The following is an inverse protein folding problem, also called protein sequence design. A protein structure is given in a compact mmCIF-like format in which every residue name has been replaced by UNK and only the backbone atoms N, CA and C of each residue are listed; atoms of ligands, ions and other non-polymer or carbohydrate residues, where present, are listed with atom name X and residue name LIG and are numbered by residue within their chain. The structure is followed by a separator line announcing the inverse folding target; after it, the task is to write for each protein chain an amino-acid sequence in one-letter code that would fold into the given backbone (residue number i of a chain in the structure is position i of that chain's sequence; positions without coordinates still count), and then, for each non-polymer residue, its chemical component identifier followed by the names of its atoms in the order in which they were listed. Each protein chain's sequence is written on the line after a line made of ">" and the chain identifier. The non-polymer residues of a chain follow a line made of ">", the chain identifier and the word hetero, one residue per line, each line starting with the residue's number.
data_IF_114795774251
#
_entry.id   IF_114795774251
#
_cell.length_a   1.000
_cell.length_b   1.000
_cell.length_c   1.000
_cell.angle_alpha   90.00
_cell.angle_beta   90.00
_cell.angle_gamma   90.00
#
_symmetry.space_group_name_H-M   'P 1'
#
loop_
_entity.id
_entity.type
_entity.pdbx_description
1 polymer ?
#
# COMPACT_ATOMS: atom_id res chain seq x y z
N UNK A 1 -15.88 5.33 -19.55
CA UNK A 1 -14.88 6.12 -19.02
C UNK A 1 -14.16 5.96 -18.00
N UNK A 2 -15.27 5.82 -17.18
CA UNK A 2 -15.20 6.18 -15.36
C UNK A 2 -13.62 4.48 -14.81
N UNK A 3 -13.77 3.47 -15.76
CA UNK A 3 -12.47 2.56 -15.47
C UNK A 3 -11.46 2.83 -15.92
N UNK A 4 -11.31 3.79 -16.69
CA UNK A 4 -9.55 3.93 -16.81
C UNK A 4 -9.56 5.16 -15.62
N UNK A 5 -10.09 5.94 -15.88
CA UNK A 5 -9.53 7.09 -14.16
C UNK A 5 -9.46 6.00 -13.18
N UNK A 6 -9.92 5.25 -12.87
CA UNK A 6 -9.14 4.13 -11.45
C UNK A 6 -8.54 3.57 -11.84
N UNK A 7 -8.02 2.84 -13.25
CA UNK A 7 -6.87 2.35 -13.55
C UNK A 7 -5.78 3.16 -13.53
N UNK A 8 -5.63 4.41 -13.97
CA UNK A 8 -4.90 5.64 -13.65
C UNK A 8 -4.49 6.09 -12.31
N UNK A 9 -5.70 6.37 -11.10
CA UNK A 9 -5.62 6.43 -10.02
C UNK A 9 -4.82 5.46 -9.58
N UNK A 10 -5.13 4.21 -9.65
CA UNK A 10 -4.47 2.79 -9.05
C UNK A 10 -2.88 3.13 -9.26
N UNK A 11 -2.80 3.29 -10.72
CA UNK A 11 -1.02 3.07 -10.96
C UNK A 11 -0.61 4.27 -10.84
N UNK A 12 -0.78 5.77 -10.56
CA UNK A 12 -0.08 6.31 -9.99
C UNK A 12 -0.14 5.79 -8.08
N UNK A 13 -1.12 5.53 -7.55
CA UNK A 13 -0.60 4.93 -6.07
C UNK A 13 0.18 4.18 -5.60
N UNK A 14 -0.15 2.66 -6.87
CA UNK A 14 1.18 2.27 -6.83
C UNK A 14 2.57 2.69 -6.70
N UNK A 15 2.64 3.45 -7.66
CA UNK A 15 4.25 4.04 -8.05
C UNK A 15 4.47 5.03 -6.79
N UNK A 16 3.70 5.73 -5.55
CA UNK A 16 4.35 6.06 -4.75
C UNK A 16 4.33 5.24 -3.85
N UNK A 17 3.89 3.91 -3.90
CA UNK A 17 4.54 2.97 -3.21
C UNK A 17 5.68 2.25 -3.36
N UNK A 18 5.78 1.78 -4.52
CA UNK A 18 7.07 1.42 -5.13
C UNK A 18 7.98 2.42 -4.65
N UNK A 19 8.32 4.08 -4.98
CA UNK A 19 9.12 4.80 -4.03
C UNK A 19 9.35 4.86 -2.71
N UNK A 20 8.11 4.68 -2.01
CA UNK A 20 8.15 4.76 -0.78
C UNK A 20 8.88 2.79 -0.07
N UNK A 21 8.39 2.29 -0.49
CA UNK A 21 9.31 0.70 -0.79
C UNK A 21 10.92 0.45 -0.75
N UNK A 22 11.44 1.55 -1.45
CA UNK A 22 12.90 1.64 -2.18
C UNK A 22 13.32 2.66 -0.88
N UNK A 23 12.78 3.52 -0.11
CA UNK A 23 13.33 4.30 0.73
C UNK A 23 13.06 3.62 1.89
N UNK A 24 11.83 2.50 2.45
CA UNK A 24 12.03 1.72 3.49
C UNK A 24 12.86 1.03 3.07
N UNK A 25 13.46 0.02 2.36
CA UNK A 25 14.79 -0.60 1.72
C UNK A 25 15.95 0.34 2.31
N UNK A 26 16.17 1.54 1.46
CA UNK A 26 17.63 2.13 1.96
C UNK A 26 17.58 3.04 3.42
N UNK A 27 16.37 2.75 4.14
CA UNK A 27 17.12 3.28 5.56
C UNK A 27 16.27 4.63 5.53
N UNK A 28 15.67 5.33 4.25
CA UNK A 28 15.17 6.59 4.21
C UNK A 28 13.72 6.68 4.33
N UNK A 29 13.25 6.28 5.74
CA UNK A 29 12.64 6.50 6.65
C UNK A 29 11.45 7.30 6.36
N UNK A 30 11.98 9.05 6.81
CA UNK A 30 11.29 10.03 6.52
C UNK A 30 10.64 10.33 5.26
N UNK A 31 11.63 9.78 4.33
CA UNK A 31 11.48 9.76 2.76
C UNK A 31 9.66 8.56 2.43
N UNK A 32 10.03 7.70 2.87
CA UNK A 32 9.06 6.73 3.02
C UNK A 32 7.92 6.71 3.43
N UNK A 33 7.74 7.72 5.03
CA UNK A 33 6.51 8.43 5.23
C UNK A 33 5.64 9.38 4.43
N UNK A 34 6.81 10.63 3.66
CA UNK A 34 6.04 10.99 2.76
C UNK A 34 5.27 11.05 1.31
N UNK A 35 6.30 9.71 0.98
CA UNK A 35 5.55 8.93 -0.16
C UNK A 35 4.33 8.16 0.27
N UNK A 36 4.16 7.44 1.21
CA UNK A 36 2.95 7.03 1.93
C UNK A 36 1.89 8.01 2.33
N UNK A 37 2.02 9.20 3.04
CA UNK A 37 1.22 10.12 3.26
C UNK A 37 0.22 10.53 1.70
N UNK A 38 1.55 11.24 1.26
CA UNK A 38 0.85 11.67 -0.47
C UNK A 38 -0.24 10.56 -0.85
N UNK A 39 0.11 8.96 -0.90
CA UNK A 39 -1.04 7.94 -2.02
C UNK A 39 -1.99 8.19 -0.83
N UNK A 40 -2.00 8.14 0.50
CA UNK A 40 -3.48 8.18 1.35
C UNK A 40 -4.08 9.51 0.88
N UNK A 41 -3.65 10.55 0.91
CA UNK A 41 -4.15 11.97 0.57
C UNK A 41 -4.54 12.35 -0.74
N UNK A 42 -4.20 11.84 -1.57
CA UNK A 42 -4.50 12.18 -3.12
C UNK A 42 -5.29 10.99 -4.06
N UNK A 43 -4.88 9.63 -3.34
CA UNK A 43 -5.50 8.43 -3.97
C UNK A 43 -6.37 7.50 -3.54
N UNK A 44 -7.10 8.15 -2.55
CA UNK A 44 -8.69 7.53 -1.76
C UNK A 44 -9.23 6.67 -2.66
N UNK A 45 -9.47 5.57 -2.13
CA UNK A 45 -10.22 3.81 -2.49
C UNK A 45 -9.10 3.36 -3.53
N UNK A 46 -7.40 3.74 -3.44
CA UNK A 46 -7.04 2.87 -4.43
C UNK A 46 -7.09 1.71 -3.07
N UNK A 47 -6.52 0.33 -3.80
CA UNK A 47 -6.57 -0.57 -3.31
C UNK A 47 -4.86 -0.89 -2.51
N UNK A 48 -3.79 -0.09 -2.73
CA UNK A 48 -2.71 0.26 -2.23
C UNK A 48 -2.80 0.82 -1.23
N UNK A 49 -3.58 1.76 -0.89
CA UNK A 49 -3.63 2.57 0.38
C UNK A 49 -3.69 1.58 1.57
N UNK A 50 -4.05 0.84 2.01
CA UNK A 50 -3.44 -0.53 2.87
C UNK A 50 -2.29 -0.58 2.76
N UNK A 51 -1.63 -0.86 1.87
CA UNK A 51 0.08 -0.74 2.10
C UNK A 51 0.81 0.50 2.38
N UNK A 52 0.25 1.48 1.73
CA UNK A 52 0.72 2.66 2.58
C UNK A 52 0.78 3.40 3.52
N UNK A 53 -0.65 2.50 4.97
CA UNK A 53 -0.57 2.52 6.10
C UNK A 53 0.29 1.81 6.79
N UNK A 54 0.51 0.55 6.17
CA UNK A 54 1.76 -0.53 6.65
C UNK A 54 2.99 0.07 7.22
N UNK A 55 2.97 0.71 5.79
CA UNK A 55 4.49 1.38 5.71
C UNK A 55 4.42 2.77 6.58
N UNK A 56 3.84 3.57 6.80
CA UNK A 56 3.59 4.57 7.54
C UNK A 56 4.10 4.08 9.36
N UNK A 57 3.22 3.03 9.16
CA UNK A 57 3.24 2.50 11.11
C UNK A 57 5.03 1.85 11.01
N UNK A 58 5.76 1.48 9.92
CA UNK A 58 6.37 0.63 10.39
C UNK A 58 7.67 1.38 9.76
N UNK A 59 7.40 2.73 9.54
CA UNK A 59 8.76 4.06 9.53
C UNK A 59 8.49 4.66 10.56
N UNK A 60 7.53 4.74 10.70
CA UNK A 60 7.24 5.36 12.37
C UNK A 60 7.58 4.82 13.60
N UNK A 61 7.91 3.42 13.44
CA UNK A 61 8.16 2.76 14.43
C UNK A 61 9.72 2.71 14.32
N UNK A 62 10.39 2.67 12.83
CA UNK A 62 11.97 2.51 12.71
C UNK A 62 12.71 4.20 13.38
N UNK A 63 11.64 5.06 13.57
CA UNK A 63 12.02 6.42 13.32
C UNK A 63 11.82 7.00 15.08
N UNK A 64 11.44 5.94 16.18
CA UNK A 64 11.13 5.91 17.22
C UNK A 64 9.81 6.24 17.54
N UNK A 65 8.74 6.95 16.70
CA UNK A 65 7.54 7.70 16.62
C UNK A 65 6.50 7.03 17.01
N UNK A 66 6.29 6.26 18.53
CA UNK A 66 5.36 5.09 18.36
C UNK A 66 4.07 5.97 18.82
N UNK A 67 4.01 6.89 18.95
CA UNK A 67 2.45 7.56 19.24
C UNK A 67 1.78 8.19 17.64
N UNK A 68 2.73 8.41 16.96
CA UNK A 68 2.47 8.30 15.40
C UNK A 68 2.13 6.61 14.91
N UNK A 69 2.96 5.83 15.17
CA UNK A 69 2.77 4.77 14.71
C UNK A 69 1.75 4.01 15.20
N UNK A 70 0.61 4.12 16.48
CA UNK A 70 -0.25 3.58 17.12
C UNK A 70 -0.94 4.12 16.82
N UNK A 71 -1.28 5.68 16.32
CA UNK A 71 -1.96 6.38 15.64
C UNK A 71 -2.85 5.80 14.04
N UNK A 72 -1.65 5.52 13.54
CA UNK A 72 -1.50 4.73 12.09
C UNK A 72 -2.14 3.14 11.81
N UNK A 73 -1.90 3.04 13.31
CA UNK A 73 -2.09 1.00 13.39
C UNK A 73 -3.75 1.50 13.60
N UNK A 74 -3.94 2.41 14.49
CA UNK A 74 -5.72 2.74 14.78
C UNK A 74 -6.45 2.91 13.41
N UNK A 75 -6.00 3.27 12.41
CA UNK A 75 -6.81 3.94 11.46
C UNK A 75 -6.49 2.61 10.66
N UNK A 76 -5.72 2.15 10.34
CA UNK A 76 -5.21 0.47 9.83
C UNK A 76 -6.33 -0.53 10.13
N UNK A 77 -6.46 -0.53 11.09
CA UNK A 77 -7.49 -1.19 12.40
C UNK A 77 -8.72 -1.07 11.79
N UNK A 78 -8.97 0.19 12.35
CA UNK A 78 -10.45 0.50 11.97
C UNK A 78 -11.16 0.38 10.44
N UNK A 79 -10.14 -0.13 9.70
CA UNK A 79 -10.66 -0.09 7.79
C UNK A 79 -10.30 -1.16 7.14
N UNK A 80 -9.08 -2.27 7.77
CA UNK A 80 -8.82 -3.56 7.47
C UNK A 80 -8.48 -4.71 8.09
N UNK A 81 -9.36 -4.50 10.01
CA UNK A 81 -9.23 -5.54 10.37
C UNK A 81 -10.69 -6.04 11.09
N UNK A 82 -11.95 -5.52 10.76
CA UNK A 82 -12.78 -5.79 11.17
C UNK A 82 -13.78 -6.29 10.03
N UNK A 83 -15.26 -6.83 10.28
CA UNK A 83 -15.90 -7.25 9.03
C UNK A 83 -15.84 -6.54 7.81
N UNK A 84 -15.11 -5.40 7.51
CA UNK A 84 -15.05 -4.87 6.33
C UNK A 84 -13.13 -5.17 5.59
N UNK A 85 -12.97 -5.97 6.27
CA UNK A 85 -11.09 -6.31 5.88
C UNK A 85 -11.85 -6.33 4.37
N UNK A 86 -10.38 -6.07 3.37
CA UNK A 86 -10.53 -6.33 2.01
C UNK A 86 -10.20 -7.73 1.74
N UNK A 87 -11.49 -8.73 1.25
CA UNK A 87 -11.02 -10.39 0.79
C UNK A 87 -9.77 -10.49 -0.24
N UNK A 88 -8.45 -11.00 1.15
CA UNK A 88 -7.71 -11.60 -0.12
C UNK A 88 -7.44 -12.10 -1.58
N UNK A 89 -7.22 -11.22 -2.71
CA UNK A 89 -6.86 -11.24 -4.00
C UNK A 89 -6.05 -12.16 -4.11
N UNK A 90 -7.29 -13.34 -4.57
CA UNK A 90 -6.41 -14.74 -5.02
C UNK A 90 -5.39 -13.90 -6.52
N UNK A 91 -3.93 -14.26 -6.10
CA UNK A 91 -3.43 -13.50 -7.62
C UNK A 91 -3.65 -15.22 -8.38
N UNK A 92 -4.40 -15.27 -9.57
CA UNK A 92 -3.99 -16.61 -10.33
C UNK A 92 -2.90 -16.90 -10.52
N UNK A 93 -1.89 -17.82 -10.49
CA UNK A 93 -0.64 -18.42 -10.97
C UNK A 93 -1.00 -18.62 -11.78
N UNK A 94 -0.47 -18.08 -13.29
CA UNK A 94 -0.93 -18.81 -14.33
C UNK A 94 0.18 -20.32 -14.72
N UNK A 95 0.08 -21.59 -14.63
CA UNK A 95 0.76 -22.49 -14.53
C UNK A 95 1.81 -22.45 -15.80
N UNK A 96 3.00 -22.83 -15.43
CA UNK A 96 4.14 -22.68 -16.42
C UNK A 96 4.46 -23.63 -17.75
N UNK A 97 3.54 -24.28 -17.13
CA UNK A 97 3.33 -26.00 -18.50
C UNK A 97 2.58 -25.77 -19.88
N UNK A 98 1.93 -24.16 -19.61
CA UNK A 98 0.97 -24.05 -20.83
C UNK A 98 1.72 -24.64 -22.11
N UNK A 99 2.77 -24.77 -22.73
CA UNK A 99 3.26 -25.03 -23.90
C UNK A 99 2.79 -26.38 -24.12
N UNK A 100 2.61 -27.22 -23.31
CA UNK A 100 2.67 -28.87 -23.66
C UNK A 100 1.15 -28.92 -23.93
N UNK A 101 0.41 -27.97 -24.59
CA UNK A 101 -1.11 -28.43 -25.03
C UNK A 101 -0.82 -27.87 -26.27
N UNK A 102 0.41 -27.44 -27.06
CA UNK A 102 0.56 -27.45 -28.41
C UNK A 102 1.83 -28.28 -28.98
#
# INVERSE_FOLDING_TARGET
>A
ARQRMIYLRNRLANFEMHVADYYMRRGAYVGAIGRAKYCIAHYDGAPVVQHALEVLIAAYKKLGMQDLAASAQRVYDANYTGVYAPKPVHVVKKPWHFWKIW
#
